data_IF_643192172086
#
_entry.id   IF_643192172086
#
_cell.length_a   1.000
_cell.length_b   1.000
_cell.length_c   1.000
_cell.angle_alpha   90.00
_cell.angle_beta   90.00
_cell.angle_gamma   90.00
#
_symmetry.space_group_name_H-M   'P 1'
#
loop_
_entity.id
_entity.type
_entity.pdbx_description
1 polymer ?
#
# COMPACT_ATOMS: atom_id res chain seq x y z
N UNK A 1 38.28 -16.88 -39.81
CA UNK A 1 37.15 -17.80 -40.53
C UNK A 1 35.92 -16.96 -39.62
N UNK A 2 35.53 -15.58 -39.20
CA UNK A 2 35.03 -14.80 -38.22
C UNK A 2 34.65 -13.90 -38.42
N UNK A 3 34.19 -13.64 -39.84
CA UNK A 3 33.41 -12.26 -40.24
C UNK A 3 32.05 -12.11 -41.21
N UNK A 4 31.76 -13.53 -41.65
CA UNK A 4 30.44 -13.58 -42.28
C UNK A 4 29.28 -13.40 -41.48
N UNK A 5 29.31 -13.71 -40.03
CA UNK A 5 27.80 -13.73 -39.51
C UNK A 5 27.49 -11.95 -38.60
N UNK A 6 28.83 -11.01 -38.37
CA UNK A 6 28.71 -9.60 -38.05
C UNK A 6 27.53 -8.55 -39.05
N UNK A 7 27.69 -9.23 -40.41
CA UNK A 7 26.23 -8.61 -41.43
C UNK A 7 24.77 -8.67 -40.88
N UNK A 8 24.71 -10.09 -40.26
CA UNK A 8 23.53 -10.25 -39.99
C UNK A 8 23.07 -9.82 -38.62
N UNK A 9 24.12 -9.74 -37.63
CA UNK A 9 24.03 -9.20 -36.20
C UNK A 9 23.00 -7.87 -35.91
N UNK A 10 23.11 -7.18 -37.09
CA UNK A 10 22.42 -5.61 -37.20
C UNK A 10 21.32 -5.95 -37.80
N UNK A 11 20.99 -6.58 -38.44
CA UNK A 11 19.37 -7.16 -39.09
C UNK A 11 18.71 -7.73 -38.04
N UNK A 12 18.81 -8.81 -37.41
CA UNK A 12 18.62 -9.41 -36.52
C UNK A 12 18.54 -8.52 -35.04
N UNK A 13 19.23 -7.88 -35.05
CA UNK A 13 19.31 -6.94 -33.60
C UNK A 13 17.89 -5.78 -34.04
N UNK A 14 17.92 -4.97 -35.99
CA UNK A 14 17.04 -4.39 -35.77
C UNK A 14 15.33 -5.17 -36.46
N UNK A 15 15.74 -6.02 -36.33
CA UNK A 15 14.28 -6.70 -36.19
C UNK A 15 13.81 -7.47 -35.03
N UNK A 16 14.65 -7.92 -33.76
CA UNK A 16 14.27 -7.94 -32.55
C UNK A 16 13.54 -6.64 -31.90
N UNK A 17 14.15 -5.47 -32.03
CA UNK A 17 13.48 -4.36 -31.50
C UNK A 17 12.39 -4.03 -32.31
N UNK A 18 11.63 -4.63 -33.32
CA UNK A 18 10.17 -4.72 -34.09
C UNK A 18 9.17 -5.39 -33.16
N UNK A 19 9.45 -6.33 -32.21
CA UNK A 19 9.27 -7.83 -31.77
C UNK A 19 9.12 -7.71 -30.06
N UNK A 20 10.17 -6.56 -29.72
CA UNK A 20 9.74 -6.51 -28.31
C UNK A 20 9.15 -5.55 -28.28
N UNK A 21 8.52 -5.99 -27.47
CA UNK A 21 7.09 -4.36 -27.13
C UNK A 21 6.73 -4.56 -25.45
N UNK A 22 7.02 -4.09 -24.99
CA UNK A 22 6.17 -3.52 -23.65
C UNK A 22 4.84 -3.80 -23.77
N UNK A 23 3.59 -5.00 -23.33
CA UNK A 23 2.84 -4.97 -23.22
C UNK A 23 2.49 -4.76 -21.74
N UNK A 24 0.94 -3.69 -21.40
CA UNK A 24 0.65 -3.94 -20.25
C UNK A 24 0.19 -5.06 -19.77
N UNK A 25 0.23 -5.05 -18.17
CA UNK A 25 0.00 -6.40 -17.28
C UNK A 25 -1.49 -6.83 -17.30
N UNK A 26 -2.03 -8.10 -17.86
CA UNK A 26 -3.19 -8.27 -17.80
C UNK A 26 -4.02 -8.21 -15.97
N UNK A 27 -4.17 -6.84 -16.01
CA UNK A 27 -4.32 -7.05 -14.26
C UNK A 27 -5.53 -6.32 -13.47
N UNK A 28 -5.38 -6.14 -12.61
CA UNK A 28 -6.78 -5.12 -11.90
C UNK A 28 -5.35 -3.96 -11.19
N UNK A 29 -5.80 -2.88 -10.37
CA UNK A 29 -5.16 -1.92 -10.16
C UNK A 29 -6.05 -1.39 -8.65
N UNK A 30 -5.30 -1.71 -7.53
CA UNK A 30 -6.37 -1.33 -6.48
C UNK A 30 -5.71 0.14 -5.75
N UNK A 31 -6.14 0.98 -5.53
CA UNK A 31 -6.32 2.05 -4.87
C UNK A 31 -7.12 3.29 -3.91
N UNK A 32 -6.07 3.83 -2.84
CA UNK A 32 -7.20 4.77 -2.31
C UNK A 32 -6.34 6.35 -2.74
N UNK A 33 -7.33 6.78 -2.85
CA UNK A 33 -7.03 7.88 -3.64
C UNK A 33 -6.53 8.77 -2.17
N UNK A 34 -5.42 9.46 -2.02
CA UNK A 34 -5.12 9.81 -0.62
C UNK A 34 -5.85 11.74 -1.41
N UNK A 35 -7.06 12.04 -0.20
CA UNK A 35 -7.41 13.13 0.00
C UNK A 35 -7.35 14.15 0.87
N UNK A 36 -6.32 15.13 0.85
CA UNK A 36 -5.99 15.78 2.59
C UNK A 36 -6.98 16.76 2.83
N UNK A 37 -8.13 16.74 2.50
CA UNK A 37 -8.79 17.72 2.67
C UNK A 37 -10.45 16.83 2.74
N UNK A 38 -10.76 15.70 2.69
CA UNK A 38 -11.49 14.67 2.48
C UNK A 38 -12.29 14.02 3.54
N UNK A 39 -13.57 14.11 4.00
CA UNK A 39 -13.77 13.70 5.34
C UNK A 39 -14.17 12.13 4.64
N UNK A 40 -13.27 10.87 5.45
CA UNK A 40 -13.44 9.76 4.85
C UNK A 40 -12.65 9.07 3.35
N UNK A 41 -12.52 8.60 2.97
CA UNK A 41 -11.71 7.60 1.67
C UNK A 41 -12.58 6.89 0.88
N UNK A 42 -12.06 6.36 0.10
CA UNK A 42 -12.64 5.67 -1.07
C UNK A 42 -11.54 4.57 -1.79
N UNK A 43 -11.97 3.61 -1.75
CA UNK A 43 -10.63 2.28 -2.32
C UNK A 43 -11.31 1.89 -3.76
N UNK A 44 -10.75 1.56 -4.77
CA UNK A 44 -11.00 1.12 -6.14
C UNK A 44 -10.50 0.38 -6.03
N UNK A 45 -10.89 -0.72 -7.24
CA UNK A 45 -10.39 -2.03 -7.47
C UNK A 45 -10.79 -1.73 -9.30
N UNK A 46 -9.67 -1.48 -10.17
CA UNK A 46 -10.35 -1.22 -11.98
C UNK A 46 -9.16 -1.89 -12.34
N UNK A 47 -9.54 -2.42 -13.93
CA UNK A 47 -9.23 -3.36 -15.11
C UNK A 47 -8.35 -2.11 -15.64
N UNK A 48 -7.65 -2.44 -16.65
CA UNK A 48 -7.28 -1.93 -17.87
C UNK A 48 -7.83 -0.96 -18.59
N UNK A 49 -9.02 -1.29 -19.20
CA UNK A 49 -9.98 -0.36 -19.58
C UNK A 49 -10.70 0.83 -18.57
N UNK A 50 -10.02 1.24 -17.51
CA UNK A 50 -10.73 2.19 -16.39
C UNK A 50 -12.14 1.41 -16.24
N UNK A 51 -12.78 0.34 -15.96
CA UNK A 51 -14.24 -0.37 -15.40
C UNK A 51 -13.25 -0.52 -13.71
N UNK A 52 -14.18 0.09 -13.10
CA UNK A 52 -14.61 -0.36 -11.54
C UNK A 52 -15.16 -1.35 -11.49
N UNK A 53 -14.49 -1.97 -10.71
CA UNK A 53 -14.88 -3.56 -10.44
C UNK A 53 -15.12 -4.16 -9.33
N UNK A 54 -15.11 -3.21 -8.35
CA UNK A 54 -15.19 -2.87 -6.79
C UNK A 54 -15.00 -1.53 -6.04
N UNK A 55 -15.52 -0.84 -5.25
CA UNK A 55 -15.04 -0.09 -4.47
C UNK A 55 -15.93 0.22 -3.29
N UNK A 56 -14.90 0.23 -2.39
CA UNK A 56 -14.97 0.39 -0.83
C UNK A 56 -15.23 1.71 -0.17
N UNK A 57 -16.23 2.05 0.36
CA UNK A 57 -15.92 3.35 1.58
C UNK A 57 -15.16 3.05 2.54
N UNK A 58 -14.76 4.20 3.31
CA UNK A 58 -14.23 4.32 4.32
C UNK A 58 -14.51 5.49 5.26
N UNK A 59 -15.18 5.64 6.52
CA UNK A 59 -14.81 6.76 7.26
C UNK A 59 -13.30 7.63 7.61
N UNK A 60 -12.46 7.10 7.55
CA UNK A 60 -11.26 7.63 8.17
C UNK A 60 -10.21 7.15 6.53
N UNK A 61 -9.33 8.48 6.38
CA UNK A 61 -8.32 8.23 5.12
C UNK A 61 -7.37 7.41 5.48
N UNK A 62 -6.58 7.04 4.74
CA UNK A 62 -5.90 5.90 4.30
C UNK A 62 -4.57 6.24 5.19
N UNK A 63 -4.10 5.24 5.94
CA UNK A 63 -2.75 5.00 6.46
C UNK A 63 -1.47 4.78 5.41
N UNK A 64 -2.18 3.95 4.53
CA UNK A 64 -1.12 3.30 3.22
C UNK A 64 -2.13 2.58 2.46
N UNK A 65 -1.94 1.66 1.46
CA UNK A 65 -2.06 1.09 0.37
C UNK A 65 -2.92 -0.13 0.91
N UNK A 66 -4.51 -0.43 0.63
CA UNK A 66 -5.20 -1.36 1.21
C UNK A 66 -4.74 -2.68 0.35
N UNK A 67 -4.63 -3.71 1.03
CA UNK A 67 -4.97 -5.24 0.37
C UNK A 67 -6.12 -5.76 0.15
N UNK A 68 -5.82 -6.75 -1.44
CA UNK A 68 -6.85 -7.54 -1.87
C UNK A 68 -6.38 -8.70 -1.04
N UNK A 69 -7.28 -9.44 -0.52
CA UNK A 69 -7.01 -10.78 -0.24
C UNK A 69 -7.68 -12.11 -1.08
N UNK A 70 -6.94 -13.44 -1.36
CA UNK A 70 -8.23 -14.62 -1.90
C UNK A 70 -9.51 -14.42 -1.38
N UNK A 71 -9.94 -14.30 -0.64
CA UNK A 71 -11.73 -14.33 -0.51
C UNK A 71 -12.27 -13.13 -0.51
N UNK A 72 -11.91 -12.02 -1.21
CA UNK A 72 -12.38 -10.94 -2.23
C UNK A 72 -12.56 -9.61 -0.79
N UNK A 73 -11.67 -10.22 -0.09
CA UNK A 73 -12.31 -8.72 0.70
C UNK A 73 -11.22 -8.11 0.86
N UNK A 74 -10.63 -7.24 1.91
CA UNK A 74 -9.34 -6.20 1.87
C UNK A 74 -9.25 -5.96 3.50
N UNK A 75 -8.05 -5.79 3.48
CA UNK A 75 -7.02 -4.86 4.40
C UNK A 75 -7.21 -3.61 4.23
N UNK A 76 -7.47 -2.70 5.32
CA UNK A 76 -7.50 -0.87 4.97
C UNK A 76 -7.03 -0.66 5.88
N UNK A 77 -5.55 0.05 6.27
CA UNK A 77 -4.80 0.43 6.54
C UNK A 77 -5.59 2.32 7.01
N UNK A 78 -5.60 2.57 7.83
CA UNK A 78 -6.08 3.85 8.28
C UNK A 78 -5.46 5.17 9.44
N UNK A 79 -5.94 6.32 9.15
CA UNK A 79 -5.53 7.31 10.29
C UNK A 79 -6.58 7.71 11.32
N UNK A 80 -5.94 7.14 12.59
CA UNK A 80 -7.23 7.62 13.74
C UNK A 80 -7.57 9.26 13.45
N UNK A 81 -8.77 9.23 14.03
CA UNK A 81 -9.12 10.82 14.18
C UNK A 81 -7.86 11.57 15.41
N UNK A 82 -7.68 11.06 16.20
CA UNK A 82 -6.95 11.33 16.91
C UNK A 82 -5.62 10.87 17.42
N UNK A 83 -4.84 11.18 16.53
CA UNK A 83 -3.30 10.54 16.77
C UNK A 83 -2.36 10.86 17.33
N UNK A 84 -1.65 10.17 18.45
CA UNK A 84 -1.12 10.98 19.58
C UNK A 84 0.65 11.20 19.08
N UNK A 85 0.51 10.66 17.73
CA UNK A 85 2.45 11.05 17.46
C UNK A 85 1.96 11.34 15.55
N UNK A 86 2.12 12.41 15.34
CA UNK A 86 2.22 13.65 13.76
C UNK A 86 3.75 13.63 13.30
N UNK A 87 3.90 12.63 12.25
CA UNK A 87 4.99 12.56 11.61
C UNK A 87 4.74 11.86 10.08
N UNK A 88 5.54 12.09 9.19
CA UNK A 88 5.26 11.19 8.06
C UNK A 88 4.71 9.99 8.02
N UNK A 89 4.00 9.53 7.85
CA UNK A 89 3.35 7.83 7.84
C UNK A 89 2.30 7.78 9.04
N UNK A 90 1.73 9.29 9.46
CA UNK A 90 0.19 8.56 10.49
C UNK A 90 -0.87 7.84 10.26
N UNK A 91 -0.54 7.24 10.92
CA UNK A 91 -1.76 5.30 10.62
C UNK A 91 -2.53 5.48 12.65
N UNK A 92 -2.80 4.20 13.06
CA UNK A 92 -3.73 4.02 14.06
C UNK A 92 -4.36 3.10 13.88
N UNK A 93 -4.92 2.35 12.75
CA UNK A 93 -5.96 1.54 13.02
C UNK A 93 -5.76 0.62 11.47
N UNK A 94 -6.77 -0.29 11.54
CA UNK A 94 -7.06 -1.06 10.10
C UNK A 94 -8.61 -1.71 10.40
N UNK A 95 -8.82 -2.08 9.23
CA UNK A 95 -10.17 -2.64 8.95
C UNK A 95 -10.00 -3.88 8.28
N UNK A 96 -10.73 -4.79 8.36
CA UNK A 96 -11.12 -5.85 7.30
C UNK A 96 -12.95 -5.60 6.52
N UNK A 97 -12.74 -5.66 5.12
CA UNK A 97 -13.71 -5.31 4.84
C UNK A 97 -14.06 -6.26 3.89
N UNK A 98 -15.47 -6.90 3.84
CA UNK A 98 -16.02 -7.92 2.91
C UNK A 98 -15.77 -7.41 1.13
N UNK A 99 -15.84 -8.15 0.41
CA UNK A 99 -16.48 -7.84 -0.84
C UNK A 99 -16.86 -6.72 -0.92
N UNK A 100 -18.61 -7.33 -0.32
CA UNK A 100 -19.68 -5.98 -0.04
C UNK A 100 -19.57 -4.48 0.92
N UNK A 101 -18.49 -4.03 0.99
CA UNK A 101 -17.90 -3.63 1.72
C UNK A 101 -18.29 -3.58 3.26
N UNK A 102 -18.89 -4.84 4.11
CA UNK A 102 -19.29 -4.86 5.33
C UNK A 102 -18.05 -5.02 6.01
N UNK A 103 -17.68 -4.24 7.32
CA UNK A 103 -17.02 -4.50 8.31
C UNK A 103 -17.01 -5.72 8.85
N UNK A 104 -15.98 -6.49 8.98
CA UNK A 104 -15.83 -7.82 9.41
C UNK A 104 -15.01 -7.87 10.71
N UNK A 105 -14.43 -6.89 11.07
CA UNK A 105 -13.50 -6.45 12.15
C UNK A 105 -12.47 -5.44 11.49
N UNK A 106 -12.49 -4.27 13.15
CA UNK A 106 -11.58 -3.44 13.26
C UNK A 106 -10.68 -3.54 14.39
N UNK A 107 -9.25 -2.91 14.32
CA UNK A 107 -8.43 -3.07 15.36
C UNK A 107 -7.53 -1.83 15.15
N UNK A 108 -7.81 -1.29 15.79
CA UNK A 108 -7.07 0.61 16.47
C UNK A 108 -5.53 -0.21 17.42
N UNK A 109 -4.66 0.04 17.13
CA UNK A 109 -3.37 0.41 17.43
C UNK A 109 -2.85 1.82 17.33
N UNK A 110 -3.10 2.91 18.46
CA UNK A 110 -2.87 3.70 18.61
C UNK A 110 -3.55 4.61 21.12
N UNK A 111 -1.94 4.76 20.95
CA UNK A 111 -1.96 5.14 22.68
C UNK A 111 -1.22 6.06 22.70
N UNK A 112 -0.60 6.60 23.70
CA UNK A 112 0.56 7.78 24.46
C UNK A 112 1.75 7.62 23.96
N UNK A 113 1.88 5.85 23.72
CA UNK A 113 3.62 4.88 23.84
C UNK A 113 3.39 4.57 22.43
N UNK A 114 2.47 4.22 21.66
CA UNK A 114 2.42 2.93 20.57
C UNK A 114 1.39 3.55 20.00
N UNK A 115 1.55 3.32 18.22
CA UNK A 115 0.78 3.88 17.28
C UNK A 115 1.40 3.03 15.88
N UNK A 116 0.35 2.44 15.29
CA UNK A 116 0.83 2.06 13.84
C UNK A 116 0.72 3.17 12.66
N UNK A 117 2.40 2.93 12.37
CA UNK A 117 2.88 3.70 11.31
C UNK A 117 2.81 3.06 10.16
N UNK A 118 1.95 4.24 8.84
CA UNK A 118 2.15 3.54 7.55
C UNK A 118 1.24 2.20 7.23
N UNK A 119 2.27 1.03 6.94
CA UNK A 119 1.79 -0.02 6.56
C UNK A 119 1.57 -1.31 7.28
N UNK A 120 1.33 -2.49 6.45
CA UNK A 120 0.74 -3.85 7.36
C UNK A 120 1.00 -4.84 6.76
N UNK A 121 0.85 -5.78 6.82
CA UNK A 121 1.61 -7.52 5.88
C UNK A 121 0.44 -8.23 6.57
N UNK A 122 -0.56 -8.71 5.50
CA UNK A 122 -1.57 -9.86 6.20
C UNK A 122 -0.57 -11.09 5.67
N UNK A 123 -0.47 -11.84 6.39
CA UNK A 123 0.07 -12.70 6.72
C UNK A 123 -0.75 -14.36 6.07
N UNK A 124 -0.64 -15.40 5.45
CA UNK A 124 -1.29 -16.16 4.90
C UNK A 124 -1.88 -17.31 6.47
N UNK A 125 -1.32 -17.16 7.27
CA UNK A 125 -2.14 -17.76 8.44
C UNK A 125 -3.02 -16.68 8.94
N UNK A 126 -3.66 -15.76 8.44
CA UNK A 126 -4.75 -14.95 9.28
C UNK A 126 -3.98 -13.95 9.73
N UNK A 127 -2.62 -13.83 10.65
CA UNK A 127 -2.31 -12.95 11.37
C UNK A 127 -1.99 -11.44 10.49
N UNK A 128 -1.80 -10.36 11.14
CA UNK A 128 -1.37 -8.89 10.20
C UNK A 128 -0.42 -8.33 11.10
N UNK A 129 0.82 -8.22 10.43
CA UNK A 129 2.18 -7.38 10.78
C UNK A 129 1.56 -5.75 10.82
N UNK A 130 2.03 -5.16 12.14
CA UNK A 130 2.07 -4.10 11.84
C UNK A 130 2.88 -3.32 12.59
N UNK A 131 4.18 -2.07 11.57
CA UNK A 131 4.62 -1.20 11.56
C UNK A 131 4.32 -0.36 12.83
N UNK A 132 4.99 0.17 13.74
CA UNK A 132 4.59 0.55 14.82
C UNK A 132 5.47 1.80 15.21
N UNK A 133 5.57 2.85 15.71
CA UNK A 133 5.77 3.88 16.23
C UNK A 133 6.02 3.52 17.59
N UNK A 134 7.21 3.71 18.68
CA UNK A 134 7.15 3.89 19.63
C UNK A 134 7.69 4.82 20.77
N UNK A 135 6.92 5.63 21.25
CA UNK A 135 7.55 7.15 21.55
C UNK A 135 8.66 7.37 22.57
N UNK A 136 9.45 8.18 22.34
CA UNK A 136 10.84 8.32 22.83
C UNK A 136 10.61 9.53 23.97
N UNK A 137 11.19 9.47 25.26
CA UNK A 137 11.24 10.95 25.47
C UNK A 137 12.73 11.39 25.14
N UNK A 138 12.50 12.86 25.34
CA UNK A 138 13.86 13.44 25.09
C UNK A 138 15.09 12.45 25.99
N UNK A 139 15.14 12.59 26.93
CA UNK A 139 16.25 12.00 27.86
C UNK A 139 16.57 10.84 27.19
N UNK A 140 15.64 9.87 27.17
CA UNK A 140 15.86 8.32 26.48
C UNK A 140 16.45 8.29 24.89
N UNK A 141 16.55 9.70 24.21
CA UNK A 141 17.12 10.13 22.64
C UNK A 141 18.59 10.30 22.79
N UNK A 142 18.49 11.26 23.80
CA UNK A 142 20.02 11.45 24.76
C UNK A 142 20.77 10.51 24.74
N UNK A 143 20.32 9.77 25.92
CA UNK A 143 20.86 8.38 26.10
C UNK A 143 21.43 7.98 24.87
N UNK A 144 20.66 7.52 23.86
CA UNK A 144 20.96 6.59 22.69
C UNK A 144 21.75 7.87 21.80
N UNK A 145 22.73 8.55 22.15
CA UNK A 145 23.22 9.86 20.97
C UNK A 145 22.45 10.61 20.35
N UNK A 146 21.88 11.22 20.09
CA UNK A 146 21.28 12.50 19.20
C UNK A 146 21.87 13.92 20.46
N UNK A 147 22.11 14.18 19.37
CA UNK A 147 22.59 15.84 19.46
C UNK A 147 21.90 16.67 19.65
N UNK A 148 22.00 17.86 20.55
CA UNK A 148 21.05 19.02 19.87
C UNK A 148 20.84 19.98 18.79
#
# INVERSE_FOLDING_TARGET
MTMKYRKYIFNIGFILNFFLQGEVFEGYTLFTPLDYGAEGATTLLMNNEFIILNSWSHDYGPASMPYLLPDSSIIYPYRVASPTMEAGGVGGGLQKQSWNGNILWEYTFSDENYQHHHDVEPLPNGNVLIIVWEKKTAQEAYDMGRET
#
